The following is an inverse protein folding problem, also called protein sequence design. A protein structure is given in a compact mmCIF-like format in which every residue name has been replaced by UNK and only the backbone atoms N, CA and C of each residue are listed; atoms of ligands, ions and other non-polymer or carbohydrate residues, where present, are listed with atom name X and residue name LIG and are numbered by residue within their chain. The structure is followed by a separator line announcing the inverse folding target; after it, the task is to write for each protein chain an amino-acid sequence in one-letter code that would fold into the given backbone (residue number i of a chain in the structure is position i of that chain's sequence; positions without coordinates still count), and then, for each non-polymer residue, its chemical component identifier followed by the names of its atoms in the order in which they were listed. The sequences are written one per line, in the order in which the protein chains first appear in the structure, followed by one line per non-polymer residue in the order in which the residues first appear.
data_IF_330763701436
#
_entry.id   IF_330763701436
#
_cell.length_a   1.000
_cell.length_b   1.000
_cell.length_c   1.000
_cell.angle_alpha   90.00
_cell.angle_beta   90.00
_cell.angle_gamma   90.00
#
_symmetry.space_group_name_H-M   'P 1'
#
loop_
_entity.id
_entity.type
_entity.pdbx_description
1 polymer ?
#
# COMPACT_ATOMS: atom_id res chain seq x y z
N UNK A 1 -9.13 -11.17 -24.65
CA UNK A 1 -8.80 -10.23 -24.87
C UNK A 1 -10.06 -9.58 -23.67
N UNK A 2 -9.37 -8.95 -22.52
CA UNK A 2 -10.20 -8.97 -21.66
C UNK A 2 -10.49 -6.94 -22.11
N UNK A 3 -12.23 -6.57 -21.81
CA UNK A 3 -12.44 -5.44 -22.78
C UNK A 3 -12.26 -4.71 -21.46
N UNK A 4 -10.78 -3.23 -22.01
CA UNK A 4 -10.68 -2.30 -21.01
C UNK A 4 -11.96 -1.45 -20.95
N UNK A 5 -12.47 -1.43 -19.59
CA UNK A 5 -13.54 -0.81 -19.24
C UNK A 5 -13.00 0.51 -19.65
N UNK A 6 -13.71 1.18 -20.49
CA UNK A 6 -12.72 3.04 -20.97
C UNK A 6 -13.09 3.64 -19.61
N UNK A 7 -11.83 3.91 -19.16
CA UNK A 7 -11.08 4.12 -17.59
C UNK A 7 -12.25 6.01 -17.88
N UNK A 8 -13.00 6.06 -16.94
CA UNK A 8 -13.76 7.78 -16.97
C UNK A 8 -13.41 7.83 -15.45
N UNK A 9 -13.48 9.48 -14.95
CA UNK A 9 -13.56 9.92 -13.74
C UNK A 9 -14.22 8.86 -13.13
N UNK A 10 -15.45 8.47 -13.46
CA UNK A 10 -16.09 7.67 -12.46
C UNK A 10 -15.64 6.34 -11.73
N UNK A 11 -14.99 5.57 -12.82
CA UNK A 11 -13.99 4.48 -12.48
C UNK A 11 -12.83 4.59 -12.17
N UNK A 12 -12.11 6.17 -11.50
CA UNK A 12 -11.37 5.92 -10.81
C UNK A 12 -11.40 6.13 -9.32
N UNK A 13 -10.02 5.48 -8.96
CA UNK A 13 -10.04 5.15 -7.39
C UNK A 13 -8.96 5.32 -7.08
N UNK A 14 -7.87 5.32 -6.24
CA UNK A 14 -7.12 5.68 -5.34
C UNK A 14 -5.96 4.64 -5.86
N UNK A 15 -6.27 3.42 -6.27
CA UNK A 15 -5.14 2.68 -6.89
C UNK A 15 -5.08 2.74 -8.23
N UNK A 16 -6.20 2.57 -9.28
CA UNK A 16 -6.16 3.20 -10.45
C UNK A 16 -5.61 4.11 -11.02
N UNK A 17 -5.31 4.98 -10.30
CA UNK A 17 -5.15 6.47 -10.29
C UNK A 17 -3.35 6.43 -10.72
N UNK A 18 -3.22 5.26 -10.14
CA UNK A 18 -1.23 5.20 -10.82
C UNK A 18 -1.20 4.78 -11.82
N UNK A 19 -1.96 4.20 -11.99
CA UNK A 19 -1.76 3.31 -13.98
C UNK A 19 -2.05 4.45 -14.90
N UNK A 20 -2.84 5.41 -14.68
CA UNK A 20 -2.96 6.87 -15.52
C UNK A 20 -1.75 7.88 -16.17
N UNK A 21 -1.69 8.42 -16.95
CA UNK A 21 -0.51 9.45 -17.29
C UNK A 21 -1.33 10.65 -17.09
N UNK A 22 -0.34 11.85 -17.35
CA UNK A 22 -0.77 13.41 -16.93
C UNK A 22 -1.62 13.88 -18.04
N UNK A 23 -1.62 13.19 -18.99
CA UNK A 23 -2.06 13.56 -20.66
C UNK A 23 -3.72 13.00 -20.42
N UNK A 24 -3.92 11.49 -19.81
CA UNK A 24 -4.80 11.15 -19.58
C UNK A 24 -5.81 11.27 -18.46
N UNK A 25 -5.74 12.49 -17.50
CA UNK A 25 -5.91 13.01 -16.10
C UNK A 25 -7.22 14.34 -17.37
N UNK A 26 -6.34 15.15 -17.67
CA UNK A 26 -6.84 16.02 -19.13
C UNK A 26 -8.20 15.68 -19.92
N UNK A 27 -7.68 14.28 -20.29
CA UNK A 27 -8.67 13.61 -21.28
C UNK A 27 -9.65 13.03 -20.24
N UNK A 28 -9.90 12.43 -19.25
CA UNK A 28 -10.39 12.17 -18.32
C UNK A 28 -11.66 12.91 -18.07
N UNK A 29 -10.92 14.36 -17.52
CA UNK A 29 -11.16 15.43 -17.21
C UNK A 29 -12.50 16.34 -18.38
N UNK A 30 -12.12 16.46 -19.46
CA UNK A 30 -12.80 16.35 -20.68
C UNK A 30 -13.48 15.70 -21.23
N UNK A 31 -14.09 14.34 -20.95
CA UNK A 31 -15.12 13.66 -20.92
C UNK A 31 -15.96 14.04 -20.22
N UNK A 32 -15.94 13.56 -19.15
CA UNK A 32 -16.48 14.19 -17.77
C UNK A 32 -17.32 15.73 -17.78
N UNK A 33 -16.57 16.48 -18.76
CA UNK A 33 -17.50 18.09 -18.96
C UNK A 33 -18.38 17.55 -20.11
N UNK A 34 -18.78 16.71 -20.41
CA UNK A 34 -19.96 16.41 -21.36
C UNK A 34 -20.89 15.75 -20.47
N UNK A 35 -20.73 14.97 -19.26
CA UNK A 35 -21.38 14.15 -18.43
C UNK A 35 -22.00 15.30 -17.07
N UNK A 36 -23.93 15.20 -17.19
CA UNK A 36 -24.33 15.92 -16.45
C UNK A 36 -23.93 15.83 -15.04
N UNK A 37 -23.02 14.35 -14.29
CA UNK A 37 -23.16 14.43 -12.87
C UNK A 37 -21.88 14.95 -12.60
N UNK A 38 -20.59 15.85 -13.27
CA UNK A 38 -19.32 15.84 -12.71
C UNK A 38 -19.42 17.01 -11.83
N UNK A 39 -20.60 17.95 -11.69
CA UNK A 39 -20.93 18.64 -10.65
C UNK A 39 -20.69 18.53 -9.24
N UNK A 40 -20.87 17.37 -8.86
CA UNK A 40 -21.53 17.12 -7.41
C UNK A 40 -20.03 16.21 -6.95
N UNK A 41 -19.46 15.63 -7.80
CA UNK A 41 -18.28 14.72 -7.19
C UNK A 41 -16.54 15.21 -7.52
N UNK A 42 -17.03 16.52 -8.34
CA UNK A 42 -15.46 16.78 -8.82
C UNK A 42 -14.40 16.98 -7.36
N UNK A 43 -14.72 17.57 -6.58
CA UNK A 43 -13.94 17.73 -5.23
C UNK A 43 -13.66 16.37 -5.31
N UNK A 44 -14.27 15.01 -4.81
CA UNK A 44 -13.91 13.49 -4.64
C UNK A 44 -13.29 13.11 -5.83
N UNK A 45 -13.57 13.17 -7.11
CA UNK A 45 -12.09 13.36 -7.91
C UNK A 45 -11.05 14.21 -8.19
N UNK A 46 -11.18 15.40 -8.20
CA UNK A 46 -10.32 16.12 -7.71
C UNK A 46 -9.03 15.57 -6.27
N UNK A 47 -9.78 15.03 -5.49
CA UNK A 47 -9.08 14.37 -4.33
C UNK A 47 -8.29 12.87 -4.77
N UNK A 48 -8.93 12.09 -5.55
CA UNK A 48 -8.50 10.63 -5.86
C UNK A 48 -7.32 11.27 -6.87
N UNK A 49 -7.33 12.15 -7.83
CA UNK A 49 -6.26 12.33 -8.74
C UNK A 49 -4.90 13.26 -7.46
N UNK A 50 -5.40 13.77 -6.43
CA UNK A 50 -4.30 14.50 -6.16
C UNK A 50 -3.19 13.34 -4.85
N UNK A 51 -4.27 12.47 -5.22
CA UNK A 51 -3.32 11.32 -4.20
C UNK A 51 -1.90 11.06 -4.86
N UNK A 52 -2.11 10.90 -6.50
CA UNK A 52 -1.19 10.62 -7.23
C UNK A 52 -0.51 11.44 -8.12
N UNK A 53 -1.01 12.53 -7.91
CA UNK A 53 -0.52 13.49 -8.87
C UNK A 53 -0.56 14.97 -8.13
N UNK A 54 0.27 15.74 -8.26
CA UNK A 54 0.59 17.06 -7.64
C UNK A 54 -0.29 17.81 -9.09
N UNK A 55 -1.43 18.63 -8.75
CA UNK A 55 -1.84 19.57 -9.61
C UNK A 55 -2.44 21.00 -9.08
N UNK A 56 -2.00 22.13 -9.93
CA UNK A 56 -2.14 23.39 -9.40
C UNK A 56 -2.74 24.14 -10.38
N UNK A 57 -3.51 24.97 -9.98
CA UNK A 57 -4.01 26.34 -10.44
C UNK A 57 -2.77 27.52 -11.44
N UNK A 58 -3.24 27.19 -12.18
CA UNK A 58 -1.87 28.29 -12.93
C UNK A 58 -2.93 29.99 -13.04
N UNK A 59 -2.76 30.29 -12.41
CA UNK A 59 -3.68 31.89 -11.83
C UNK A 59 -3.14 32.92 -12.57
N UNK A 60 -2.16 32.90 -13.15
CA UNK A 60 -1.40 33.82 -14.22
C UNK A 60 -0.79 33.00 -15.40
N UNK A 61 -1.70 33.47 -16.40
CA UNK A 61 -1.56 32.83 -18.08
C UNK A 61 -0.10 33.82 -18.51
N UNK A 62 0.99 33.55 -17.33
CA UNK A 62 2.08 34.16 -18.08
C UNK A 62 3.08 33.08 -18.87
N UNK A 63 3.67 33.43 -19.72
CA UNK A 63 4.51 32.44 -20.45
C UNK A 63 5.51 31.72 -19.93
N UNK A 64 5.96 32.86 -19.17
CA UNK A 64 6.77 32.94 -18.21
C UNK A 64 6.61 31.38 -17.10
N UNK A 65 5.56 31.54 -16.62
CA UNK A 65 4.94 30.86 -15.35
C UNK A 65 4.82 29.49 -16.14
N UNK A 66 4.09 29.91 -17.19
CA UNK A 66 4.16 28.55 -18.01
C UNK A 66 5.58 27.81 -17.87
N UNK A 67 6.57 28.00 -18.62
CA UNK A 67 7.46 27.60 -18.90
C UNK A 67 8.52 27.49 -17.37
N UNK A 68 8.61 27.81 -16.32
CA UNK A 68 8.71 27.49 -15.08
C UNK A 68 8.33 26.16 -14.63
N UNK A 69 7.00 25.99 -14.87
CA UNK A 69 6.30 24.65 -14.47
C UNK A 69 6.75 23.48 -16.00
N UNK A 70 6.55 23.84 -16.35
CA UNK A 70 7.01 22.76 -17.91
C UNK A 70 8.73 22.25 -17.80
N UNK A 71 9.61 23.11 -17.28
CA UNK A 71 11.27 23.01 -16.76
C UNK A 71 11.13 22.28 -15.07
N UNK A 72 9.76 22.13 -14.41
CA UNK A 72 9.84 21.61 -13.58
C UNK A 72 8.54 20.28 -13.76
N UNK A 73 8.80 19.87 -14.79
CA UNK A 73 8.01 18.70 -15.41
C UNK A 73 6.48 18.60 -15.57
N UNK A 74 6.02 19.85 -15.51
CA UNK A 74 4.42 19.96 -14.77
C UNK A 74 3.95 19.69 -16.56
N UNK A 75 2.90 19.10 -16.88
CA UNK A 75 2.01 19.56 -18.07
C UNK A 75 1.05 20.32 -17.69
N UNK A 76 0.74 21.09 -18.61
CA UNK A 76 -0.39 22.17 -18.63
C UNK A 76 -1.22 21.70 -19.77
N UNK A 77 -2.88 21.80 -18.84
CA UNK A 77 -3.73 21.41 -19.85
C UNK A 77 -4.92 22.65 -19.19
N UNK A 78 -6.22 22.78 -20.02
CA UNK A 78 -7.40 23.31 -19.62
C UNK A 78 -8.18 22.42 -19.16
N UNK A 79 -8.29 22.74 -17.96
CA UNK A 79 -10.23 22.13 -17.05
C UNK A 79 -10.85 22.79 -16.80
N UNK A 80 -12.12 22.66 -16.72
CA UNK A 80 -13.18 23.24 -16.96
C UNK A 80 -13.69 23.00 -15.18
N UNK A 81 -13.54 23.66 -14.30
CA UNK A 81 -13.73 23.35 -12.95
C UNK A 81 -14.98 24.79 -12.50
N UNK A 82 -16.36 24.14 -11.96
CA UNK A 82 -16.79 25.67 -11.44
C UNK A 82 -16.98 26.32 -12.54
N UNK A 83 -18.16 25.50 -13.77
CA UNK A 83 -18.65 26.70 -14.83
C UNK A 83 -17.00 27.44 -16.15
N UNK A 84 -15.88 27.60 -14.92
CA UNK A 84 -14.79 28.03 -15.70
C UNK A 84 -14.08 27.28 -16.35
N UNK A 85 -13.19 27.68 -17.91
CA UNK A 85 -12.10 27.20 -18.04
C UNK A 85 -11.04 27.78 -17.46
N UNK A 86 -9.92 27.07 -16.70
CA UNK A 86 -9.17 27.42 -16.08
C UNK A 86 -8.13 26.41 -16.54
N UNK A 87 -6.35 27.43 -16.99
CA UNK A 87 -5.14 25.94 -17.41
C UNK A 87 -4.92 25.55 -15.63
N UNK A 88 -4.65 24.71 -15.52
CA UNK A 88 -4.14 23.59 -14.70
C UNK A 88 -3.01 23.24 -15.02
N UNK A 89 -1.78 23.06 -14.24
CA UNK A 89 -0.90 22.31 -14.20
C UNK A 89 -0.69 20.91 -13.24
N UNK A 90 -0.71 19.62 -14.28
CA UNK A 90 -0.30 18.38 -13.61
C UNK A 90 0.42 17.47 -13.86
N UNK A 91 1.35 17.19 -12.58
CA UNK A 91 2.55 16.87 -12.34
C UNK A 91 2.52 15.10 -11.66
N UNK A 92 2.93 13.99 -12.46
CA UNK A 92 2.72 12.72 -11.24
C UNK A 92 3.48 12.70 -10.29
N UNK A 93 3.46 12.34 -9.32
CA UNK A 93 4.09 12.40 -8.01
C UNK A 93 5.18 11.46 -8.47
N UNK A 94 6.58 11.66 -8.27
CA UNK A 94 7.37 10.71 -8.29
C UNK A 94 7.52 9.67 -7.01
N UNK A 95 7.59 9.00 -7.21
CA UNK A 95 7.97 7.61 -5.94
C UNK A 95 9.33 7.93 -5.92
N UNK A 96 9.74 8.15 -5.26
CA UNK A 96 11.28 8.26 -4.98
C UNK A 96 11.97 7.98 -3.70
N UNK A 97 11.31 8.02 -2.42
CA UNK A 97 11.45 7.34 -1.31
C UNK A 97 10.49 6.18 -0.51
N UNK A 98 11.13 5.31 -0.10
CA UNK A 98 10.59 4.33 0.41
C UNK A 98 8.97 4.99 0.98
N UNK A 99 9.25 6.06 2.23
CA UNK A 99 8.17 6.95 2.83
C UNK A 99 6.64 7.55 1.52
N UNK A 100 7.34 7.39 0.43
CA UNK A 100 6.40 7.29 -0.62
C UNK A 100 5.50 6.42 -1.33
N UNK A 101 6.10 4.75 -0.77
CA UNK A 101 5.68 3.84 -1.21
C UNK A 101 3.96 3.42 0.24
N UNK A 102 2.98 3.15 -1.18
CA UNK A 102 1.72 2.94 -0.15
C UNK A 102 1.19 1.81 -0.92
N UNK A 103 0.07 0.83 -0.36
CA UNK A 103 -0.25 -0.26 -0.49
C UNK A 103 -1.13 0.00 -1.97
N UNK A 104 -1.57 1.27 -2.00
CA UNK A 104 -2.35 1.37 -3.44
C UNK A 104 -1.32 1.72 -4.59
N UNK A 105 -0.03 2.30 -3.92
CA UNK A 105 1.26 2.48 -5.57
C UNK A 105 2.00 1.18 -5.56
N UNK A 106 2.21 0.51 -4.53
CA UNK A 106 3.32 -0.74 -4.78
C UNK A 106 3.20 -1.38 -6.16
N UNK A 107 1.47 -1.92 -6.41
CA UNK A 107 1.40 -2.91 -7.83
C UNK A 107 1.48 -1.92 -8.90
N UNK A 108 1.64 -0.79 -9.12
CA UNK A 108 1.73 -0.43 -10.14
C UNK A 108 3.28 0.48 -10.64
N UNK A 109 4.52 -0.33 -9.64
CA UNK A 109 5.75 0.61 -9.98
C UNK A 109 6.43 -0.96 -10.18
N UNK A 110 7.38 -0.77 -11.13
CA UNK A 110 7.77 -1.98 -11.52
C UNK A 110 9.16 -2.28 -10.61
N UNK A 111 9.83 -3.57 -10.64
CA UNK A 111 10.93 -4.10 -9.69
C UNK A 111 12.00 -3.85 -10.23
N UNK A 112 12.47 -2.53 -11.42
CA UNK A 112 13.44 -1.96 -11.83
C UNK A 112 13.57 -0.50 -10.91
N UNK A 113 12.19 0.14 -10.67
CA UNK A 113 12.00 1.32 -10.25
C UNK A 113 11.66 1.19 -8.16
N UNK A 114 11.24 -0.30 -7.82
CA UNK A 114 11.44 -0.55 -6.41
C UNK A 114 12.79 -0.66 -6.19
N UNK A 115 13.75 -1.33 -6.71
CA UNK A 115 15.43 -1.33 -6.58
C UNK A 115 15.90 -0.13 -6.45
N UNK A 116 15.78 0.76 -7.66
CA UNK A 116 16.30 2.37 -7.68
C UNK A 116 15.70 2.91 -6.21
N UNK A 117 14.53 2.97 -5.56
CA UNK A 117 13.90 3.48 -4.41
C UNK A 117 14.82 2.80 -3.15
N UNK A 118 15.19 1.65 -3.62
CA UNK A 118 15.83 1.17 -2.09
C UNK A 118 16.82 1.25 -2.05
N UNK A 119 17.80 1.75 -3.22
CA UNK A 119 19.56 2.21 -3.49
C UNK A 119 19.68 3.07 -3.44
N UNK A 120 18.86 4.04 -3.47
CA UNK A 120 18.68 5.81 -3.32
C UNK A 120 18.51 6.10 -1.75
N UNK A 121 17.83 5.10 -1.11
CA UNK A 121 17.57 5.88 0.44
C UNK A 121 17.95 4.65 1.44
N UNK A 122 18.55 3.49 1.06
CA UNK A 122 18.98 2.80 2.39
C UNK A 122 20.35 1.88 1.88
N UNK A 123 21.45 1.97 2.18
CA UNK A 123 22.65 1.62 2.04
C UNK A 123 22.58 -0.18 3.23
N UNK A 124 22.06 0.36 3.98
CA UNK A 124 22.12 -0.59 5.18
C UNK A 124 21.37 -2.26 4.97
N UNK A 125 20.91 -2.35 3.90
CA UNK A 125 20.45 -4.00 3.81
C UNK A 125 18.63 -3.90 3.49
N UNK A 126 18.08 -4.69 3.66
CA UNK A 126 17.00 -5.16 3.83
C UNK A 126 16.08 -4.83 5.00
N UNK A 127 16.96 -5.61 6.13
CA UNK A 127 16.69 -5.55 7.87
C UNK A 127 16.53 -3.86 8.32
N UNK A 128 17.01 -2.93 7.34
CA UNK A 128 17.23 -1.60 7.82
C UNK A 128 16.20 -0.99 7.22
N UNK A 129 14.54 -1.61 6.68
CA UNK A 129 13.88 -1.01 6.30
C UNK A 129 12.66 -1.35 7.84
N UNK A 130 12.06 -0.23 7.81
CA UNK A 130 10.35 0.01 8.64
C UNK A 130 9.68 -1.48 8.39
N UNK A 131 9.41 -2.17 9.36
CA UNK A 131 8.49 -3.15 9.07
C UNK A 131 7.50 -2.97 8.08
N UNK A 132 6.85 -1.48 8.63
CA UNK A 132 5.74 -1.53 7.52
C UNK A 132 5.97 -0.96 6.58
N UNK A 133 7.17 -0.79 5.88
CA UNK A 133 7.39 -0.56 4.40
C UNK A 133 7.75 -1.92 3.80
N UNK A 134 8.35 -2.50 4.81
CA UNK A 134 8.93 -3.96 4.45
C UNK A 134 7.37 -4.72 3.62
N UNK A 135 6.31 -4.58 4.91
CA UNK A 135 4.97 -4.87 4.67
C UNK A 135 4.39 -4.48 3.68
N UNK A 136 4.43 -3.68 3.15
CA UNK A 136 3.92 -3.03 1.54
C UNK A 136 4.62 -3.60 0.89
N UNK A 137 5.88 -3.61 0.78
CA UNK A 137 6.79 -3.95 -0.62
C UNK A 137 6.40 -5.58 -0.46
N UNK A 138 6.52 -6.23 0.37
CA UNK A 138 6.19 -7.44 0.37
C UNK A 138 4.56 -7.98 -0.20
N UNK A 139 3.49 -7.30 0.00
CA UNK A 139 2.39 -7.12 -0.53
C UNK A 139 2.45 -7.01 -2.09
N UNK A 140 3.19 -5.91 -2.84
CA UNK A 140 2.99 -6.00 -4.33
C UNK A 140 4.77 -7.08 -4.48
N UNK A 141 5.05 -7.54 -4.28
CA UNK A 141 6.22 -7.94 -4.46
C UNK A 141 7.11 -9.30 -3.91
N UNK A 142 7.50 -10.15 -4.26
CA UNK A 142 8.15 -11.77 -3.96
C UNK A 142 9.60 -10.77 -3.69
N UNK A 143 10.18 -10.80 -2.45
CA UNK A 143 11.68 -9.95 -2.36
C UNK A 143 12.18 -11.57 -1.49
N UNK A 144 13.29 -11.91 -1.83
CA UNK A 144 14.48 -12.86 -1.47
C UNK A 144 15.36 -12.49 -1.23
N UNK A 145 16.00 -12.16 -0.07
CA UNK A 145 17.62 -11.53 0.40
C UNK A 145 18.61 -12.51 0.73
N UNK A 146 19.76 -12.19 0.09
CA UNK A 146 20.96 -13.37 0.05
C UNK A 146 22.21 -12.49 0.68
N UNK A 147 23.19 -13.25 1.71
CA UNK A 147 24.33 -12.53 1.88
C UNK A 147 25.26 -13.51 1.79
N UNK A 148 25.96 -13.17 0.79
CA UNK A 148 27.20 -13.93 0.70
C UNK A 148 28.75 -13.23 -0.25
N UNK A 149 29.78 -13.74 0.08
CA UNK A 149 30.89 -13.02 -0.45
C UNK A 149 30.58 -12.40 -1.69
N UNK A 150 31.00 -11.46 -2.29
CA UNK A 150 30.95 -10.94 -3.61
C UNK A 150 31.41 -12.26 -4.89
N UNK A 151 32.37 -12.87 -4.45
CA UNK A 151 33.24 -13.70 -5.43
C UNK A 151 31.96 -15.37 -5.47
N UNK A 152 31.53 -15.35 -4.88
CA UNK A 152 30.63 -16.44 -4.19
C UNK A 152 29.42 -15.82 -4.93
N UNK A 153 28.64 -15.02 -4.70
CA UNK A 153 27.09 -14.46 -5.39
C UNK A 153 27.75 -14.88 -6.61
N UNK A 154 28.29 -14.07 -7.47
CA UNK A 154 28.24 -14.39 -9.06
C UNK A 154 28.88 -15.70 -9.81
N UNK A 155 28.93 -16.98 -8.52
CA UNK A 155 29.34 -17.86 -9.34
C UNK A 155 28.62 -18.56 -10.42
N UNK A 156 29.17 -19.02 -11.30
CA UNK A 156 28.01 -19.34 -12.77
C UNK A 156 27.41 -20.05 -12.70
N UNK A 157 26.31 -20.53 -12.75
CA UNK A 157 24.94 -20.95 -12.77
C UNK A 157 24.53 -20.98 -11.52
N UNK A 158 24.87 -20.25 -10.79
CA UNK A 158 24.99 -20.21 -9.10
C UNK A 158 23.30 -19.40 -9.38
N UNK A 159 22.76 -19.28 -7.67
CA UNK A 159 21.61 -18.06 -7.32
C UNK A 159 21.44 -17.03 -7.92
N UNK A 160 22.53 -16.29 -8.38
CA UNK A 160 21.89 -15.35 -8.84
C UNK A 160 21.70 -14.89 -9.79
N UNK A 161 22.63 -15.76 -10.72
CA UNK A 161 21.46 -15.81 -12.46
C UNK A 161 20.97 -16.68 -12.66
N UNK A 162 19.93 -17.47 -11.44
CA UNK A 162 18.47 -18.50 -11.87
C UNK A 162 17.37 -17.09 -11.33
N UNK A 163 17.90 -16.43 -10.38
CA UNK A 163 16.82 -15.45 -9.93
C UNK A 163 16.99 -14.24 -11.10
N UNK A 164 17.85 -13.79 -11.58
CA UNK A 164 17.62 -12.73 -12.93
C UNK A 164 17.10 -13.64 -14.05
N UNK A 165 17.05 -14.92 -14.48
CA UNK A 165 16.68 -15.75 -15.67
C UNK A 165 15.00 -16.23 -15.00
N UNK A 166 14.40 -16.06 -13.64
CA UNK A 166 13.31 -15.68 -13.24
C UNK A 166 13.02 -14.47 -13.49
N UNK A 167 13.09 -13.67 -13.70
CA UNK A 167 12.83 -12.06 -13.67
C UNK A 167 12.83 -11.46 -12.50
N UNK A 168 13.65 -11.41 -11.60
CA UNK A 168 13.69 -10.88 -10.16
C UNK A 168 14.85 -9.92 -11.11
N UNK A 169 14.77 -8.45 -10.30
CA UNK A 169 15.79 -7.02 -10.34
C UNK A 169 16.32 -7.85 -9.21
N UNK A 170 17.50 -6.71 -9.18
CA UNK A 170 18.35 -7.19 -8.08
C UNK A 170 19.33 -6.19 -7.40
N UNK A 171 19.22 -5.25 -6.15
CA UNK A 171 19.81 -4.55 -5.58
C UNK A 171 21.38 -5.27 -5.29
N UNK A 172 22.39 -4.90 -5.04
CA UNK A 172 23.59 -5.55 -4.31
C UNK A 172 24.00 -4.33 -3.28
N UNK A 173 23.91 -4.80 -2.42
CA UNK A 173 24.40 -3.77 -1.10
C UNK A 173 25.57 -4.51 -0.20
N UNK A 174 26.70 -3.28 -0.76
CA UNK A 174 28.20 -3.85 0.54
C UNK A 174 28.05 -3.76 1.55
N UNK A 175 28.20 -4.63 2.44
CA UNK A 175 28.34 -5.34 3.80
C UNK A 175 29.95 -5.26 4.02
N UNK A 176 30.63 -4.75 3.90
CA UNK A 176 31.98 -4.80 4.06
C UNK A 176 32.28 -6.21 3.21
N UNK A 177 32.86 -7.04 3.95
CA UNK A 177 33.71 -7.94 2.87
C UNK A 177 32.26 -8.94 2.21
N UNK A 178 31.43 -9.08 2.51
CA UNK A 178 30.12 -9.88 2.26
C UNK A 178 29.20 -8.89 1.44
N UNK A 179 28.50 -9.33 0.54
CA UNK A 179 27.30 -8.86 -0.19
C UNK A 179 26.17 -9.31 -0.33
N UNK A 180 25.05 -7.78 0.27
CA UNK A 180 23.58 -8.24 0.42
C UNK A 180 23.37 -8.42 -0.85
N UNK A 181 22.42 -9.02 -1.35
CA UNK A 181 21.91 -9.18 -2.41
C UNK A 181 20.50 -9.14 -2.46
N UNK A 182 19.52 -8.56 -2.50
CA UNK A 182 17.83 -8.20 -2.24
C UNK A 182 17.56 -8.11 -3.80
N UNK A 183 16.75 -9.32 -3.97
CA UNK A 183 15.83 -9.94 -5.10
C UNK A 183 14.37 -9.38 -5.50
N UNK A 184 14.12 -8.79 -6.15
CA UNK A 184 12.50 -8.38 -6.04
C UNK A 184 12.55 -8.88 -7.37
N UNK A 185 10.82 -9.22 -7.27
CA UNK A 185 9.69 -9.38 -8.59
C UNK A 185 8.40 -9.06 -8.36
N UNK A 186 7.94 -8.76 -9.38
CA UNK A 186 6.48 -8.31 -9.18
C UNK A 186 5.67 -9.41 -8.86
N UNK A 187 4.57 -8.96 -8.08
CA UNK A 187 3.43 -9.75 -8.07
C UNK A 187 2.80 -9.48 -8.75
N UNK A 188 2.00 -10.71 -9.10
CA UNK A 188 0.40 -10.47 -10.48
C UNK A 188 0.09 -9.91 -9.72
N UNK A 189 -0.86 -8.56 -10.61
CA UNK A 189 -1.75 -8.07 -9.91
C UNK A 189 -2.99 -8.55 -10.00
N UNK A 190 -3.34 -9.19 -8.20
CA UNK A 190 -4.97 -10.07 -7.98
C UNK A 190 -5.73 -8.52 -7.96
N UNK A 191 -6.43 -8.65 -9.21
CA UNK A 191 -8.02 -7.92 -9.23
C UNK A 191 -8.57 -8.30 -8.32
N UNK A 192 -8.45 -7.59 -6.50
CA UNK A 192 -9.17 -7.65 -5.71
C UNK A 192 -10.45 -7.08 -6.16
N UNK A 193 -11.55 -8.16 -6.82
CA UNK A 193 -12.89 -8.06 -6.83
C UNK A 193 -13.02 -7.93 -4.97
N UNK A 194 -13.38 -6.65 -4.83
CA UNK A 194 -13.80 -6.43 -3.76
C UNK A 194 -15.37 -6.98 -4.13
N UNK A 195 -15.75 -7.82 -3.07
CA UNK A 195 -17.02 -8.75 -3.17
C UNK A 195 -18.05 -7.73 -2.67
N UNK A 196 -18.91 -7.27 -3.60
CA UNK A 196 -19.98 -6.19 -3.50
C UNK A 196 -20.93 -6.62 -2.42
N UNK A 197 -20.56 -7.15 -1.15
CA UNK A 197 -21.08 -7.77 0.46
C UNK A 197 -20.61 -6.74 1.33
N UNK A 198 -19.54 -5.61 1.04
CA UNK A 198 -19.75 -4.23 2.20
C UNK A 198 -19.95 -3.51 1.94
N UNK A 199 -20.69 -3.35 0.74
CA UNK A 199 -21.17 -1.80 0.49
C UNK A 199 -22.60 -1.68 0.62
N UNK A 200 -23.25 -2.78 1.10
CA UNK A 200 -24.98 -2.52 1.48
C UNK A 200 -25.34 -2.31 2.32
N UNK A 201 -24.40 -2.25 3.98
CA UNK A 201 -24.68 -2.10 5.02
C UNK A 201 -24.42 -0.35 4.87
N UNK A 202 -23.63 0.33 4.40
CA UNK A 202 -23.15 2.01 4.76
C UNK A 202 -23.83 2.86 3.98
N UNK A 203 -25.25 2.43 2.76
CA UNK A 203 -25.51 3.56 2.14
C UNK A 203 -26.74 3.25 3.00
N UNK A 204 -27.44 2.74 3.44
CA UNK A 204 -28.76 2.93 4.24
C UNK A 204 -29.09 4.08 5.15
N UNK A 205 -27.67 4.00 5.77
CA UNK A 205 -27.65 5.50 6.84
C UNK A 205 -27.28 6.56 6.33
N UNK A 206 -27.18 6.86 5.16
CA UNK A 206 -27.06 8.20 4.64
C UNK A 206 -27.90 9.64 3.80
N UNK A 207 -29.14 8.15 4.08
CA UNK A 207 -30.53 8.87 3.00
C UNK A 207 -31.36 9.43 3.80
N UNK A 208 -31.43 9.50 4.74
CA UNK A 208 -32.71 9.56 5.84
C UNK A 208 -33.09 11.37 7.04
N UNK A 209 -31.80 11.84 6.72
CA UNK A 209 -32.21 12.68 8.04
C UNK A 209 -31.94 14.23 7.46
N UNK A 210 -32.24 15.20 6.62
CA UNK A 210 -32.53 16.06 6.28
C UNK A 210 -33.59 16.53 6.18
N UNK A 211 -34.63 17.15 7.22
CA UNK A 211 -35.91 17.99 7.49
C UNK A 211 -35.85 18.26 8.68
N UNK A 212 -35.66 19.32 9.05
CA UNK A 212 -36.56 20.42 9.99
C UNK A 212 -35.70 21.56 10.57
N UNK A 213 -36.01 22.47 10.19
CA UNK A 213 -35.33 23.67 10.61
C UNK A 213 -36.57 24.44 11.21
N UNK A 214 -36.19 25.12 12.74
CA UNK A 214 -37.39 26.14 13.37
C UNK A 214 -37.46 25.88 15.01
N UNK A 215 -37.03 26.55 15.40
CA UNK A 215 -37.79 27.32 16.75
C UNK A 215 -38.43 26.95 17.76
N UNK A 216 -37.98 27.02 19.13
CA UNK A 216 -38.07 27.78 19.97
C UNK A 216 -38.71 26.81 21.50
N UNK A 217 -38.25 26.51 22.60
CA UNK A 217 -38.78 27.19 23.88
C UNK A 217 -40.00 25.96 24.87
N UNK A 218 -39.05 25.43 26.06
CA UNK A 218 -39.58 25.33 27.19
C UNK A 218 -40.41 23.79 27.29
N UNK A 219 -39.84 23.43 28.87
CA UNK A 219 -40.47 22.85 29.89
C UNK A 219 -40.62 21.35 29.62
N UNK A 220 -40.38 20.37 30.79
CA UNK A 220 -41.27 19.33 31.70
C UNK A 220 -41.64 18.10 30.72
N UNK A 221 -40.90 16.85 30.94
CA UNK A 221 -40.98 15.83 32.29
C UNK A 221 -40.40 14.75 31.93
N UNK A 222 -39.89 13.99 32.51
CA UNK A 222 -39.44 12.78 32.60
C UNK A 222 -39.59 11.64 32.30
N UNK A 223 -39.17 10.20 32.15
CA UNK A 223 -38.50 9.92 33.17
C UNK A 223 -36.89 9.27 33.14
N UNK A 224 -35.72 9.29 33.84
CA UNK A 224 -34.61 8.85 33.71
C UNK A 224 -35.01 7.23 33.80
N UNK A 225 -34.24 6.91 32.60
CA UNK A 225 -33.53 5.21 32.64
C UNK A 225 -32.40 4.88 32.93
N UNK A 226 -32.70 4.59 34.45
CA UNK A 226 -31.00 4.11 34.64
C UNK A 226 -29.92 3.11 33.77
N UNK A 227 -29.03 3.96 33.45
CA UNK A 227 -27.82 3.20 32.59
C UNK A 227 -27.34 2.21 33.55
N UNK A 228 -27.92 0.91 33.24
CA UNK A 228 -27.60 -0.33 34.09
C UNK A 228 -26.77 -1.13 33.03
N UNK A 229 -25.70 -0.31 32.95
CA UNK A 229 -24.22 -0.76 31.97
C UNK A 229 -22.88 -0.06 32.15
N UNK A 230 -23.08 0.25 33.45
CA UNK A 230 -21.80 0.58 34.19
C UNK A 230 -21.67 -0.27 35.39
N UNK A 231 -21.93 -1.80 35.74
CA UNK A 231 -21.74 -2.39 36.69
C UNK A 231 -21.11 -3.96 35.73
N UNK A 232 -19.88 -3.31 35.67
CA UNK A 232 -18.44 -4.14 35.04
C UNK A 232 -18.27 -4.47 36.29
N UNK A 233 -18.30 -6.11 37.01
CA UNK A 233 -17.54 -5.97 38.24
C UNK A 233 -16.14 -5.89 38.07
N UNK A 234 -15.21 -5.26 39.52
CA UNK A 234 -13.96 -5.25 40.06
C UNK A 234 -13.81 -6.59 39.95
N UNK A 235 -13.29 -7.20 38.98
CA UNK A 235 -12.38 -8.62 38.81
C UNK A 235 -10.81 -8.93 38.44
N UNK A 236 -10.85 -8.95 39.53
CA UNK A 236 -9.04 -7.96 40.03
C UNK A 236 -8.15 -9.21 39.39
N UNK A 237 -8.22 -9.28 37.96
CA UNK A 237 -6.97 -10.27 37.14
C UNK A 237 -5.37 -9.58 37.34
N UNK A 238 -5.43 -8.78 38.61
CA UNK A 238 -3.43 -8.61 38.88
C UNK A 238 -2.51 -9.83 39.12
N UNK A 239 -1.81 -10.20 37.65
CA UNK A 239 -0.83 -11.01 37.58
C UNK A 239 -0.21 -11.46 38.80
N UNK A 240 -0.46 -12.71 39.43
CA UNK A 240 0.27 -12.74 40.57
C UNK A 240 1.36 -13.37 40.36
N UNK A 241 2.38 -12.70 40.80
CA UNK A 241 3.92 -13.32 40.02
C UNK A 241 4.52 -14.10 41.30
N UNK A 242 3.60 -14.13 42.58
CA UNK A 242 4.53 -15.40 43.40
C UNK A 242 4.00 -16.66 42.87
N UNK A 243 3.20 -16.83 42.19
CA UNK A 243 2.81 -18.50 41.82
C UNK A 243 4.16 -19.25 40.86
N UNK A 244 4.52 -18.58 40.58
CA UNK A 244 6.29 -19.12 39.63
C UNK A 244 7.27 -19.66 40.71
N UNK A 245 6.45 -20.68 41.09
CA UNK A 245 7.54 -21.66 41.63
C UNK A 245 8.87 -22.59 41.17
N UNK A 246 9.33 -22.90 41.23
CA UNK A 246 11.05 -23.45 40.33
C UNK A 246 9.79 -25.07 40.45
N UNK A 247 9.28 -25.40 41.19
CA UNK A 247 8.50 -26.70 40.57
C UNK A 247 7.52 -26.69 39.14
N UNK A 248 7.25 -25.06 38.96
CA UNK A 248 6.24 -25.13 37.20
C UNK A 248 7.34 -25.01 36.30
N UNK A 249 8.33 -25.07 35.91
CA UNK A 249 9.94 -25.51 35.75
C UNK A 249 9.22 -26.72 34.75
N UNK A 250 9.13 -28.16 35.65
CA UNK A 250 9.14 -29.10 35.29
C UNK A 250 8.49 -29.73 33.85
N UNK A 251 8.95 -29.61 33.05
CA UNK A 251 8.68 -30.75 31.49
C UNK A 251 8.52 -32.28 31.93
N UNK A 252 7.43 -32.66 32.21
CA UNK A 252 7.42 -34.08 32.47
C UNK A 252 7.64 -34.85 31.38
N UNK A 253 8.52 -34.78 30.46
CA UNK A 253 9.34 -35.70 29.20
C UNK A 253 8.96 -36.99 30.19
N UNK A 254 7.55 -37.70 30.09
CA UNK A 254 7.55 -39.33 29.74
C UNK A 254 9.06 -39.83 29.04
N UNK A 255 9.92 -40.64 29.46
CA UNK A 255 10.74 -41.18 28.64
C UNK A 255 9.80 -41.93 27.55
N UNK A 256 9.89 -42.28 26.07
CA UNK A 256 9.28 -43.08 25.88
C UNK A 256 10.15 -44.43 26.01
N UNK A 257 9.82 -45.52 26.70
CA UNK A 257 10.29 -46.61 27.01
C UNK A 257 11.11 -46.73 25.78
N UNK A 258 12.46 -47.53 26.15
CA UNK A 258 13.39 -48.59 25.00
C UNK A 258 12.59 -48.93 23.78
N UNK A 259 12.58 -48.40 22.53
CA UNK A 259 12.40 -48.55 21.40
C UNK A 259 13.88 -49.01 20.96
N UNK A 260 14.70 -49.89 21.34
CA UNK A 260 15.76 -50.92 20.90
C UNK A 260 15.69 -50.82 19.39
N UNK A 261 16.02 -49.85 18.26
CA UNK A 261 16.52 -50.22 17.04
C UNK A 261 17.83 -50.49 17.10
N UNK A 262 18.51 -51.62 16.33
CA UNK A 262 19.29 -52.41 16.77
C UNK A 262 19.89 -52.00 15.48
N UNK A 263 21.46 -51.24 15.42
CA UNK A 263 22.35 -50.90 14.27
C UNK A 263 22.53 -52.35 13.66
N UNK A 264 21.41 -51.96 12.25
CA UNK A 264 22.07 -52.59 11.30
C UNK A 264 22.84 -51.82 10.51
N UNK A 265 24.43 -52.42 10.89
CA UNK A 265 25.42 -52.20 9.80
C UNK A 265 25.16 -52.74 8.52
N UNK A 266 25.05 -51.74 7.55
CA UNK A 266 25.39 -51.86 6.15
C UNK A 266 27.00 -52.32 6.01
N UNK A 267 27.28 -53.71 5.92
CA UNK A 267 28.28 -54.02 5.55
C UNK A 267 28.92 -53.90 4.29
N UNK A 268 29.81 -53.00 3.78
CA UNK A 268 30.54 -53.39 2.44
C UNK A 268 30.94 -54.56 2.49
N UNK A 269 30.60 -55.42 1.51
CA UNK A 269 31.17 -56.64 1.06
C UNK A 269 31.09 -56.50 -0.80
N UNK A 270 32.21 -55.82 -1.23
CA UNK A 270 32.67 -56.57 -2.86
C UNK A 270 31.96 -56.39 -3.70
#
# INVERSE_FOLDING_TARGET
MKKEKALTLKTLNKSNVWDIQENDVFRLWEMAERDSDLKDNQRYYLQVVKSAFDIEEVKVDRPEVIKKLEERGYKIGTMRMDEEKKKWAVKKRPIMRLNDLTYENIHHISAAKLIEVLDRNFGGGWESISQSIQDIITSGFDISTTTLPADRLHKKGGMYEKMLKEGYSVLEVPKGTWTEAIFAKEKPKVEKFRSVHDDEEDLDKRNGMDSYDDGMDDDDDAPEIEDRYNELDDDDDTFDDDKLTEESYHTTFEEPEDLGLEDVTDDDDY
#
